data_IF_770645904909
#
_entry.id   IF_770645904909
#
_cell.length_a   1.000
_cell.length_b   1.000
_cell.length_c   1.000
_cell.angle_alpha   90.00
_cell.angle_beta   90.00
_cell.angle_gamma   90.00
#
_symmetry.space_group_name_H-M   'P 1'
#
loop_
_entity.id
_entity.type
_entity.pdbx_description
1 polymer ?
#
# COMPACT_ATOMS: atom_id res chain seq x y z
N UNK A 1 0.90 12.81 -8.78
CA UNK A 1 1.51 11.92 -7.71
C UNK A 1 2.54 12.19 -7.40
N UNK A 2 2.71 12.70 -5.49
CA UNK A 2 3.87 13.00 -5.55
C UNK A 2 4.81 11.93 -4.57
N UNK A 3 5.81 11.75 -4.53
CA UNK A 3 6.44 10.65 -3.91
C UNK A 3 7.91 11.52 -2.71
N UNK A 4 7.45 10.60 -1.49
CA UNK A 4 8.44 11.23 -0.75
C UNK A 4 9.93 9.81 -0.32
N UNK A 5 10.78 10.02 -0.02
CA UNK A 5 11.69 9.25 0.31
C UNK A 5 12.15 9.50 1.48
N UNK A 6 12.07 8.82 2.87
CA UNK A 6 12.67 8.66 3.89
C UNK A 6 14.04 8.26 4.25
N UNK A 7 15.18 8.90 3.86
CA UNK A 7 16.45 8.50 3.82
C UNK A 7 17.05 8.40 5.44
N UNK A 8 16.37 8.66 5.81
CA UNK A 8 17.54 9.01 7.56
C UNK A 8 16.89 8.42 8.85
N UNK A 9 18.05 7.92 8.86
CA UNK A 9 18.59 8.07 10.49
C UNK A 9 20.13 6.95 10.25
N UNK A 10 21.21 7.46 10.15
CA UNK A 10 22.40 7.22 10.00
C UNK A 10 22.90 7.02 11.38
N UNK A 11 22.31 6.94 12.56
CA UNK A 11 23.16 7.34 13.83
C UNK A 11 22.79 5.83 14.49
N UNK A 12 21.58 4.80 14.21
CA UNK A 12 22.15 3.53 14.85
C UNK A 12 22.65 2.13 14.11
N UNK A 13 24.30 2.62 14.18
CA UNK A 13 25.02 1.38 13.89
C UNK A 13 24.80 -0.19 14.21
N UNK A 14 24.36 -0.85 13.21
CA UNK A 14 24.57 -2.11 13.52
C UNK A 14 22.85 -2.93 13.11
N UNK A 15 21.95 -2.36 12.86
CA UNK A 15 21.04 -2.79 12.46
C UNK A 15 20.59 -2.54 11.15
N UNK A 16 20.44 -3.28 10.01
CA UNK A 16 19.83 -2.77 8.77
C UNK A 16 18.68 -2.19 8.89
N UNK A 17 17.90 -1.59 8.13
CA UNK A 17 17.04 -0.65 8.33
C UNK A 17 15.93 -1.00 6.99
N UNK A 18 14.98 -0.81 6.65
CA UNK A 18 14.24 -0.75 5.44
C UNK A 18 13.92 0.65 5.09
N UNK A 19 14.30 0.97 4.11
CA UNK A 19 14.42 2.38 3.10
C UNK A 19 12.65 2.11 2.83
N UNK A 20 12.21 3.50 3.48
CA UNK A 20 10.77 3.99 3.09
C UNK A 20 10.51 4.98 2.11
N UNK A 21 9.64 4.49 1.02
CA UNK A 21 8.96 5.18 0.21
C UNK A 21 7.24 5.31 0.23
N UNK A 22 7.20 6.52 0.45
CA UNK A 22 5.64 7.40 0.60
C UNK A 22 4.87 7.47 -0.97
N UNK A 23 4.04 6.67 -1.32
CA UNK A 23 3.65 7.08 -2.47
C UNK A 23 2.17 7.42 -2.14
N UNK A 24 1.53 8.87 -2.67
CA UNK A 24 0.29 9.50 -3.07
C UNK A 24 0.03 10.12 -3.84
N UNK A 25 -1.13 10.36 -4.21
CA UNK A 25 -1.87 11.05 -4.82
C UNK A 25 -2.24 12.41 -4.51
N UNK A 26 -2.15 13.41 -4.69
CA UNK A 26 -3.57 14.61 -4.18
C UNK A 26 -3.65 15.51 -5.27
N UNK A 27 -4.92 16.45 -4.85
CA UNK A 27 -5.45 17.55 -5.55
C UNK A 27 -4.13 18.81 -5.38
N UNK A 28 -4.39 19.99 -6.74
CA UNK A 28 -3.62 20.87 -6.15
C UNK A 28 -3.72 21.58 -4.80
N UNK A 29 -5.13 21.41 -3.97
CA UNK A 29 -5.24 21.95 -3.02
C UNK A 29 -4.96 20.79 -1.89
N UNK A 30 -4.26 19.99 -1.78
CA UNK A 30 -3.73 19.23 -1.08
C UNK A 30 -4.45 18.17 -0.67
N UNK A 31 -5.35 18.07 -1.38
CA UNK A 31 -6.12 16.92 -0.97
C UNK A 31 -6.10 15.35 -1.32
N UNK A 32 -6.05 14.16 -0.89
CA UNK A 32 -5.92 12.92 -0.87
C UNK A 32 -7.29 12.16 -1.58
N UNK A 33 -8.40 12.33 -0.86
CA UNK A 33 -9.49 12.16 -1.32
C UNK A 33 -10.70 13.40 -1.58
N UNK A 34 -11.90 12.77 -2.07
CA UNK A 34 -12.73 14.25 -1.99
C UNK A 34 -13.27 13.94 -0.72
N UNK A 35 -14.85 14.75 -0.65
CA UNK A 35 -15.30 15.14 0.12
C UNK A 35 -16.27 13.89 1.12
N UNK A 36 -16.92 13.29 -0.31
CA UNK A 36 -16.65 11.65 -0.30
C UNK A 36 -16.17 10.24 0.47
N UNK A 37 -14.87 10.81 0.64
CA UNK A 37 -13.84 9.96 0.42
C UNK A 37 -13.42 9.60 -0.64
N UNK A 38 -13.54 9.40 -2.21
CA UNK A 38 -13.15 8.74 -3.17
C UNK A 38 -11.77 9.41 -3.08
N UNK A 39 -11.33 8.56 -3.53
CA UNK A 39 -9.36 8.65 -3.78
C UNK A 39 -9.31 8.36 -5.30
N UNK A 40 -10.32 7.30 -5.80
CA UNK A 40 -10.43 6.75 -7.01
C UNK A 40 -9.80 7.76 -8.06
N UNK A 41 -9.08 7.41 -9.29
CA UNK A 41 -9.11 8.49 -10.81
C UNK A 41 -8.43 9.96 -9.80
N UNK A 42 -7.66 9.70 -9.27
CA UNK A 42 -6.99 11.40 -8.70
C UNK A 42 -5.41 11.57 -9.53
N UNK A 43 -5.05 10.14 -9.66
CA UNK A 43 -3.75 10.14 -11.26
C UNK A 43 -4.32 10.09 -12.34
N UNK A 44 -3.25 10.66 -12.81
CA UNK A 44 -3.37 10.08 -14.97
C UNK A 44 -2.67 9.10 -14.95
N UNK A 45 -2.75 8.14 -16.32
CA UNK A 45 -2.59 6.84 -16.07
C UNK A 45 -1.34 6.86 -16.52
N UNK A 46 -0.20 7.48 -16.36
CA UNK A 46 1.00 7.54 -16.41
C UNK A 46 1.81 7.63 -15.01
N UNK A 47 0.77 8.29 -14.23
CA UNK A 47 1.35 7.97 -12.50
C UNK A 47 1.07 6.82 -12.12
N UNK A 48 -0.68 6.16 -12.62
CA UNK A 48 -0.77 4.88 -12.15
C UNK A 48 0.32 3.29 -12.86
N UNK A 49 1.04 3.88 -13.92
CA UNK A 49 2.38 3.32 -14.22
C UNK A 49 3.81 3.46 -13.34
N UNK A 50 3.66 4.75 -12.79
CA UNK A 50 5.19 4.93 -11.69
C UNK A 50 4.63 4.30 -10.41
N UNK A 51 3.17 4.00 -10.40
CA UNK A 51 2.88 3.08 -8.74
C UNK A 51 3.21 1.84 -8.89
N UNK A 52 2.98 1.56 -9.81
CA UNK A 52 2.94 -0.31 -10.38
C UNK A 52 4.97 -0.07 -10.58
N UNK A 53 5.72 0.76 -11.12
CA UNK A 53 7.40 0.72 -11.47
C UNK A 53 7.43 0.92 -9.92
N UNK A 54 6.99 1.69 -9.03
CA UNK A 54 7.52 1.79 -7.22
C UNK A 54 7.25 0.36 -6.88
N UNK A 55 6.22 -0.32 -7.17
CA UNK A 55 5.80 -1.42 -6.31
C UNK A 55 6.99 -2.76 -6.99
N UNK A 56 6.88 -2.76 -7.51
CA UNK A 56 8.27 -3.62 -9.04
C UNK A 56 9.50 -3.12 -8.10
N UNK A 57 10.06 -1.97 -7.30
CA UNK A 57 11.42 -2.12 -6.81
C UNK A 57 11.38 -2.29 -5.99
N UNK A 58 9.91 -2.39 -4.71
CA UNK A 58 10.30 -3.09 -3.19
C UNK A 58 9.66 -3.93 -2.66
N UNK A 59 10.05 -4.41 -2.12
CA UNK A 59 10.21 -5.89 -1.46
C UNK A 59 8.61 -5.94 -0.88
N UNK A 60 8.44 -5.09 -0.43
CA UNK A 60 6.55 -4.81 0.45
C UNK A 60 5.96 -3.64 -0.07
N UNK A 61 4.85 -3.63 0.06
CA UNK A 61 3.65 -2.69 -0.12
C UNK A 61 2.82 -2.53 1.19
N UNK A 62 2.92 -1.39 1.92
CA UNK A 62 2.09 -1.67 3.10
C UNK A 62 0.97 -0.55 2.99
N UNK A 63 -0.54 -0.64 3.07
CA UNK A 63 -1.65 -0.09 2.94
C UNK A 63 -2.28 -0.16 4.26
N UNK A 64 -3.01 0.83 4.96
CA UNK A 64 -4.01 0.85 5.93
C UNK A 64 -5.42 -0.09 5.65
N UNK A 65 -6.12 -0.69 6.51
CA UNK A 65 -7.66 -1.05 6.63
C UNK A 65 -8.65 -0.14 5.46
N UNK A 66 -8.06 1.17 6.00
CA UNK A 66 -9.15 2.20 5.55
C UNK A 66 -8.84 2.06 3.98
N UNK A 67 -8.10 2.26 3.27
CA UNK A 67 -7.22 2.01 1.70
C UNK A 67 -8.04 0.49 1.55
N UNK A 68 -8.04 -0.41 1.50
CA UNK A 68 -7.91 -1.78 1.32
C UNK A 68 -9.37 -1.85 1.63
N UNK A 69 -10.60 -1.53 2.34
CA UNK A 69 -11.71 -1.75 2.39
C UNK A 69 -12.56 -1.09 1.32
N UNK A 70 -11.90 0.22 0.94
CA UNK A 70 -12.19 0.99 0.25
C UNK A 70 -12.54 1.08 -0.84
N UNK A 71 -10.72 0.60 -1.23
CA UNK A 71 -10.59 0.87 -2.70
C UNK A 71 -10.25 -0.57 -3.03
N UNK A 72 -10.10 -1.44 -2.65
CA UNK A 72 -10.15 -2.97 -3.09
C UNK A 72 -8.83 -3.01 -3.57
N UNK A 73 -8.05 -2.88 -3.28
CA UNK A 73 -6.55 -2.89 -3.82
C UNK A 73 -6.10 -4.06 -4.04
N UNK A 74 -5.43 -4.38 -5.58
CA UNK A 74 -4.81 -5.57 -5.70
C UNK A 74 -3.29 -5.52 -5.26
N UNK A 75 -3.06 -4.64 -5.08
CA UNK A 75 -1.62 -4.04 -5.06
C UNK A 75 -0.17 -5.05 -5.78
N UNK A 76 -0.84 -5.43 -6.78
CA UNK A 76 0.05 -6.21 -7.60
C UNK A 76 1.29 -5.40 -9.17
N UNK A 77 2.19 -5.78 -9.31
CA UNK A 77 2.62 -5.37 -10.45
C UNK A 77 1.79 -5.66 -11.81
N UNK A 78 0.84 -4.60 -12.49
CA UNK A 78 0.67 -4.99 -13.57
C UNK A 78 0.98 -4.23 -14.32
N UNK A 79 0.95 -2.73 -14.52
CA UNK A 79 1.10 -1.75 -15.98
C UNK A 79 2.95 -1.79 -15.65
N UNK A 80 3.70 -2.48 -15.08
CA UNK A 80 5.14 -2.25 -15.30
C UNK A 80 6.00 -3.92 -15.20
N UNK A 81 7.03 -4.10 -15.54
CA UNK A 81 7.82 -5.32 -15.35
C UNK A 81 8.56 -5.15 -14.09
N UNK A 82 8.23 -6.88 -13.41
CA UNK A 82 8.98 -7.05 -12.15
C UNK A 82 7.59 -8.24 -11.24
N UNK A 83 8.40 -8.43 -10.15
CA UNK A 83 7.77 -9.20 -9.31
C UNK A 83 6.81 -8.71 -8.33
N UNK A 84 5.48 -9.10 -7.88
CA UNK A 84 4.90 -8.24 -6.67
C UNK A 84 5.27 -8.28 -5.48
N UNK A 85 5.42 -7.51 -5.15
CA UNK A 85 5.65 -7.03 -3.67
C UNK A 85 5.37 -7.84 -2.61
N UNK A 86 5.58 -7.80 -1.33
CA UNK A 86 4.96 -8.55 -0.40
C UNK A 86 3.72 -7.08 0.07
N UNK A 87 2.56 -8.07 0.30
CA UNK A 87 1.48 -6.63 0.50
C UNK A 87 1.27 -7.09 1.83
N UNK A 88 1.41 -6.21 2.61
CA UNK A 88 0.97 -5.78 4.25
C UNK A 88 -0.19 -4.78 4.36
N UNK A 89 -1.00 -5.19 5.15
CA UNK A 89 -2.11 -4.53 5.39
C UNK A 89 -2.61 -4.37 7.26
N UNK A 90 -2.42 -3.45 7.55
CA UNK A 90 -2.60 -2.87 8.81
C UNK A 90 -4.16 -2.84 8.78
N UNK A 91 -3.92 -3.90 10.13
CA UNK A 91 -5.78 -4.03 9.82
C UNK A 91 -6.20 -4.64 11.14
N UNK A 92 -5.77 -3.18 12.63
CA UNK A 92 -6.25 -4.02 13.91
C UNK A 92 -7.70 -4.51 14.19
N UNK A 93 -8.47 -4.26 13.35
CA UNK A 93 -9.80 -4.33 13.95
C UNK A 93 -10.60 -5.59 12.84
N UNK A 94 -9.96 -6.17 12.32
CA UNK A 94 -9.59 -7.68 11.51
C UNK A 94 -10.87 -6.87 10.49
N UNK A 95 -11.00 -6.08 9.55
CA UNK A 95 -12.12 -5.23 8.81
C UNK A 95 -12.45 -5.73 7.58
N UNK A 96 -11.14 -6.17 7.14
CA UNK A 96 -10.51 -6.61 5.76
C UNK A 96 -11.61 -7.81 5.25
N UNK A 97 -12.87 -7.67 4.08
CA UNK A 97 -13.91 -8.80 3.73
C UNK A 97 -12.71 -9.99 2.97
N UNK A 98 -12.95 -11.47 3.71
CA UNK A 98 -12.68 -11.85 3.01
C UNK A 98 -12.78 -12.42 1.59
N UNK A 99 -13.25 -11.80 0.67
CA UNK A 99 -13.19 -11.95 -0.39
C UNK A 99 -12.84 -10.62 -0.84
N UNK A 100 -11.81 -9.92 -0.42
CA UNK A 100 -10.81 -8.79 -0.49
C UNK A 100 -9.86 -9.35 -2.13
N UNK A 101 -9.89 -8.21 -2.94
CA UNK A 101 -9.26 -8.76 -4.07
C UNK A 101 -7.65 -9.33 -3.61
N UNK A 102 -6.69 -8.81 -2.38
CA UNK A 102 -5.71 -8.69 -2.10
C UNK A 102 -5.62 -9.88 -1.29
N UNK A 103 -6.38 -10.45 -1.08
CA UNK A 103 -6.56 -12.25 -0.88
C UNK A 103 -7.15 -13.01 -1.68
N UNK A 104 -7.06 -12.75 -2.67
CA UNK A 104 -7.61 -13.83 -4.24
C UNK A 104 -6.36 -14.93 -4.31
N UNK A 105 -6.70 -15.50 -4.32
CA UNK A 105 -5.88 -16.93 -4.88
C UNK A 105 -4.39 -16.72 -5.65
N UNK A 106 -4.65 -15.79 -6.63
CA UNK A 106 -3.93 -15.04 -7.73
C UNK A 106 -2.59 -14.27 -6.79
N UNK A 107 -3.60 -13.76 -5.53
CA UNK A 107 -2.56 -12.56 -5.11
C UNK A 107 -2.01 -13.39 -3.73
N UNK A 108 -2.53 -14.02 -2.95
CA UNK A 108 -2.70 -14.48 -1.42
C UNK A 108 -1.45 -15.12 -0.96
N UNK A 109 -0.78 -15.63 -1.87
CA UNK A 109 0.63 -15.92 -1.27
C UNK A 109 1.63 -15.04 -1.09
N UNK A 110 1.31 -13.57 -0.94
CA UNK A 110 2.26 -12.97 -0.77
C UNK A 110 1.65 -11.58 -0.19
N UNK A 111 0.44 -11.99 0.68
CA UNK A 111 -0.36 -11.01 1.60
C UNK A 111 -0.19 -11.43 3.33
N UNK A 112 0.39 -10.66 4.02
CA UNK A 112 -0.02 -10.61 5.45
C UNK A 112 -0.64 -9.53 5.73
N UNK A 113 -1.78 -9.57 6.87
CA UNK A 113 -2.61 -8.75 8.16
C UNK A 113 -1.54 -8.45 9.45
N UNK A 114 -1.63 -7.27 9.36
CA UNK A 114 -0.97 -6.71 10.75
C UNK A 114 -2.11 -6.08 12.10
N UNK A 115 -1.93 -6.97 12.77
CA UNK A 115 -3.51 -6.48 13.76
C UNK A 115 -2.62 -6.19 15.10
N UNK A 116 -3.39 -5.68 15.60
CA UNK A 116 -3.03 -5.39 17.28
C UNK A 116 -3.27 -6.56 18.28
N UNK A 117 -2.82 -6.11 19.77
CA UNK A 117 -2.61 -7.79 20.42
C UNK A 117 -3.30 -6.90 21.56
N UNK A 118 -4.11 -7.61 22.12
CA UNK A 118 -5.02 -8.88 20.91
C UNK A 118 -5.89 -8.90 20.12
N UNK A 119 -5.26 -9.93 19.28
CA UNK A 119 -6.26 -9.74 17.96
C UNK A 119 -8.03 -9.87 18.57
N UNK A 120 -8.92 -9.22 18.05
CA UNK A 120 -10.03 -9.38 17.38
C UNK A 120 -10.79 -11.28 17.69
N UNK A 121 -11.10 -11.59 19.03
CA UNK A 121 -11.68 -13.13 18.10
C UNK A 121 -13.09 -13.11 17.37
N UNK A 122 -13.15 -13.79 16.62
CA UNK A 122 -14.27 -13.82 15.80
C UNK A 122 -15.10 -14.69 16.62
#
# INVERSE_FOLDING_TARGET
MKEAEDTKNEQTAGKPRPRVTVSYAQTLDGRLATVGGSSQWISASDSLRATHELRAAHDAILVGAGTACRDDPRLTVRLAEGEDPLRVIVDSGLRLPLDAAVLSEDSAAGTQIAVTDPAPED
#
